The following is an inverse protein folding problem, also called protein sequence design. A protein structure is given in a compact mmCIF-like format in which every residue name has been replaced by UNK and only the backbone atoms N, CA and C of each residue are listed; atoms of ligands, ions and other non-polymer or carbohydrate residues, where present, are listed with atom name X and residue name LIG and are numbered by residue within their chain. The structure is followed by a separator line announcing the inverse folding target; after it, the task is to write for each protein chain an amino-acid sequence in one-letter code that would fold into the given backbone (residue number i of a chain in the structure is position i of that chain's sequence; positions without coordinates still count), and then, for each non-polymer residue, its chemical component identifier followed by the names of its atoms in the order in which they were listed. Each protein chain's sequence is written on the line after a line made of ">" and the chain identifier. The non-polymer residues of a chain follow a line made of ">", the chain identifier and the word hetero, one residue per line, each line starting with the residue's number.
data_IF_800632070880
#
_entry.id   IF_800632070880
#
_cell.length_a   1.000
_cell.length_b   1.000
_cell.length_c   1.000
_cell.angle_alpha   90.00
_cell.angle_beta   90.00
_cell.angle_gamma   90.00
#
_symmetry.space_group_name_H-M   'P 1'
#
loop_
_entity.id
_entity.type
_entity.pdbx_description
1 polymer ?
#
# COMPACT_ATOMS: atom_id res chain seq x y z
N UNK A 1 -17.37 3.24 -0.71
CA UNK A 1 -17.54 1.83 -1.45
C UNK A 1 -17.25 0.37 -1.43
N UNK A 2 -17.17 -0.11 -0.03
CA UNK A 2 -16.46 -1.29 -0.10
C UNK A 2 -16.35 -2.61 -0.84
N UNK A 3 -15.70 -2.65 -1.67
CA UNK A 3 -15.57 -3.81 -2.66
C UNK A 3 -16.32 -5.34 -1.74
N UNK A 4 -17.13 -5.89 -2.82
CA UNK A 4 -17.68 -7.25 -2.00
C UNK A 4 -16.09 -7.95 -1.61
N UNK A 5 -16.58 -8.69 -0.32
CA UNK A 5 -15.93 -9.65 0.07
C UNK A 5 -15.46 -10.51 -0.80
N UNK A 6 -14.03 -10.87 -1.59
CA UNK A 6 -13.59 -11.65 -2.44
C UNK A 6 -13.22 -13.52 -2.10
N UNK A 7 -14.94 -13.65 -1.74
CA UNK A 7 -15.28 -15.23 -0.89
C UNK A 7 -15.67 -16.04 -1.84
N UNK A 8 -15.48 -17.39 -1.25
CA UNK A 8 -15.66 -18.85 -2.58
C UNK A 8 -17.09 -18.27 -3.43
N UNK A 9 -17.82 -17.77 -2.82
CA UNK A 9 -19.59 -17.63 -3.68
C UNK A 9 -19.37 -16.55 -4.46
N UNK A 10 -18.68 -14.88 -4.44
CA UNK A 10 -18.08 -14.51 -5.22
C UNK A 10 -17.40 -14.74 -6.42
N UNK A 11 -16.72 -15.66 -6.21
CA UNK A 11 -15.47 -16.16 -7.32
C UNK A 11 -16.39 -17.39 -7.91
N UNK A 12 -17.46 -18.04 -7.68
CA UNK A 12 -18.19 -18.69 -8.43
C UNK A 12 -19.00 -18.13 -9.06
N UNK A 13 -19.30 -16.70 -9.16
CA UNK A 13 -20.23 -16.15 -9.54
C UNK A 13 -19.11 -14.96 -10.92
N UNK A 14 -18.19 -15.19 -10.41
CA UNK A 14 -17.61 -14.09 -11.20
C UNK A 14 -17.07 -14.76 -12.58
N UNK A 15 -17.69 -13.86 -13.89
CA UNK A 15 -16.87 -14.23 -15.36
C UNK A 15 -15.58 -14.26 -15.26
N UNK A 16 -14.68 -13.14 -14.28
CA UNK A 16 -13.03 -13.14 -14.15
C UNK A 16 -12.81 -14.50 -13.86
N UNK A 17 -13.19 -15.09 -13.26
CA UNK A 17 -12.38 -15.87 -12.27
C UNK A 17 -11.59 -17.07 -13.29
N UNK A 18 -12.15 -17.32 -14.33
CA UNK A 18 -11.72 -18.34 -15.68
C UNK A 18 -10.40 -17.13 -16.17
N UNK A 19 -10.07 -16.39 -16.55
CA UNK A 19 -9.23 -15.60 -16.55
C UNK A 19 -8.29 -15.38 -15.61
N UNK A 20 -8.22 -15.49 -14.23
CA UNK A 20 -7.38 -15.71 -13.23
C UNK A 20 -7.10 -16.94 -13.37
N UNK A 21 -7.68 -18.05 -13.34
CA UNK A 21 -7.54 -20.03 -13.18
C UNK A 21 -6.32 -19.62 -14.77
N UNK A 22 -6.55 -19.14 -15.88
CA UNK A 22 -5.62 -19.09 -16.50
C UNK A 22 -4.07 -18.29 -16.91
N UNK A 23 -4.54 -17.17 -15.99
CA UNK A 23 -3.30 -16.45 -15.29
C UNK A 23 -2.20 -16.81 -14.69
N UNK A 24 -3.08 -17.96 -13.96
CA UNK A 24 -2.21 -18.44 -12.96
C UNK A 24 -1.28 -19.65 -13.30
N UNK A 25 -2.01 -20.18 -14.72
CA UNK A 25 -1.53 -21.45 -15.50
C UNK A 25 -0.40 -20.77 -16.16
N UNK A 26 -0.57 -19.89 -16.72
CA UNK A 26 0.68 -19.00 -17.77
C UNK A 26 1.54 -18.74 -17.06
N UNK A 27 1.51 -18.17 -15.84
CA UNK A 27 2.37 -17.78 -14.65
C UNK A 27 2.99 -18.82 -14.29
N UNK A 28 2.60 -20.08 -14.54
CA UNK A 28 3.66 -21.24 -13.36
C UNK A 28 4.24 -21.87 -15.10
N UNK A 29 3.80 -21.40 -16.15
CA UNK A 29 4.71 -21.81 -17.34
C UNK A 29 5.54 -20.98 -17.56
N UNK A 30 5.17 -19.96 -17.56
CA UNK A 30 6.56 -18.79 -17.67
C UNK A 30 7.73 -19.09 -17.04
N UNK A 31 7.33 -19.28 -15.87
CA UNK A 31 8.13 -19.77 -14.26
C UNK A 31 9.32 -20.95 -14.89
N UNK A 32 8.12 -22.38 -15.64
CA UNK A 32 8.66 -23.52 -15.85
C UNK A 32 9.45 -23.19 -17.01
N UNK A 33 9.50 -22.43 -17.64
CA UNK A 33 10.41 -22.11 -19.34
C UNK A 33 11.61 -21.28 -18.31
N UNK A 34 11.62 -20.52 -17.64
CA UNK A 34 12.69 -19.36 -16.72
C UNK A 34 13.95 -20.65 -16.19
N UNK A 35 13.00 -21.72 -15.07
CA UNK A 35 13.80 -22.51 -14.90
C UNK A 35 13.96 -23.69 -15.42
N UNK A 36 13.48 -24.10 -16.71
CA UNK A 36 14.29 -24.89 -18.03
C UNK A 36 14.04 -26.54 -16.85
N UNK A 37 12.62 -26.73 -15.88
CA UNK A 37 12.33 -27.24 -14.88
C UNK A 37 11.40 -28.76 -15.33
N UNK A 38 11.23 -29.71 -15.93
CA UNK A 38 10.20 -30.59 -16.38
C UNK A 38 9.26 -30.42 -15.42
N UNK A 39 10.00 -30.44 -13.70
CA UNK A 39 8.61 -31.03 -12.79
C UNK A 39 7.52 -29.97 -12.68
N UNK A 40 8.01 -28.65 -13.24
CA UNK A 40 7.32 -27.37 -13.40
C UNK A 40 5.87 -27.71 -13.92
N UNK A 41 6.65 -28.09 -15.37
CA UNK A 41 6.12 -28.05 -16.53
C UNK A 41 4.71 -28.91 -16.25
N UNK A 42 5.07 -30.09 -15.57
CA UNK A 42 3.79 -31.30 -15.22
C UNK A 42 2.97 -30.62 -14.15
N UNK A 43 3.39 -30.05 -13.26
CA UNK A 43 2.81 -29.21 -11.99
C UNK A 43 1.60 -28.43 -12.51
N UNK A 44 2.01 -27.41 -13.66
CA UNK A 44 1.46 -26.42 -14.13
C UNK A 44 0.27 -26.66 -15.21
N UNK A 45 0.69 -28.40 -16.01
CA UNK A 45 -0.41 -28.92 -16.84
C UNK A 45 -1.53 -30.01 -16.08
N UNK A 46 -0.67 -29.92 -14.55
CA UNK A 46 -2.11 -30.62 -13.61
C UNK A 46 -2.80 -30.18 -12.94
N UNK A 47 -2.41 -28.44 -13.04
CA UNK A 47 -3.29 -27.67 -12.52
C UNK A 47 -4.25 -27.27 -13.29
N UNK A 48 -3.82 -27.09 -14.53
CA UNK A 48 -4.84 -26.39 -15.74
C UNK A 48 -5.50 -27.18 -15.68
N UNK A 49 -5.16 -28.47 -15.80
CA UNK A 49 -6.11 -30.06 -16.08
C UNK A 49 -6.98 -29.89 -14.90
N UNK A 50 -6.84 -29.96 -13.49
CA UNK A 50 -7.51 -30.10 -12.58
C UNK A 50 -8.50 -29.03 -12.65
N UNK A 51 -7.99 -27.54 -12.20
CA UNK A 51 -8.99 -25.98 -12.55
C UNK A 51 -9.95 -26.32 -14.32
N UNK A 52 -9.90 -26.82 -15.11
CA UNK A 52 -10.67 -27.19 -16.16
C UNK A 52 -11.75 -28.37 -16.09
N UNK A 53 -11.38 -29.25 -15.15
CA UNK A 53 -12.31 -30.14 -15.02
C UNK A 53 -13.15 -30.44 -13.92
N UNK A 54 -12.38 -29.65 -13.04
CA UNK A 54 -13.33 -29.47 -11.73
C UNK A 54 -13.33 -28.06 -10.88
N UNK A 55 -14.34 -27.37 -11.00
CA UNK A 55 -14.60 -26.25 -10.81
C UNK A 55 -14.63 -25.03 -9.23
N UNK A 56 -15.31 -26.17 -8.51
CA UNK A 56 -14.99 -25.60 -7.11
C UNK A 56 -13.45 -25.68 -6.95
N UNK A 57 -12.88 -26.90 -7.54
CA UNK A 57 -10.63 -27.12 -6.73
C UNK A 57 -10.14 -25.79 -7.61
N UNK A 58 -10.79 -25.50 -8.76
CA UNK A 58 -10.10 -24.12 -9.66
C UNK A 58 -10.35 -22.64 -8.61
N UNK A 59 -11.80 -22.83 -7.87
CA UNK A 59 -12.04 -21.49 -6.79
C UNK A 59 -11.22 -21.64 -5.63
N UNK A 60 -10.74 -22.64 -5.50
CA UNK A 60 -10.16 -22.36 -4.51
C UNK A 60 -8.68 -21.80 -4.11
N UNK A 61 -8.15 -22.26 -5.47
CA UNK A 61 -6.59 -21.66 -5.97
C UNK A 61 -6.63 -20.33 -5.97
N UNK A 62 -8.03 -19.63 -6.49
CA UNK A 62 -8.19 -18.32 -6.81
C UNK A 62 -8.28 -17.69 -5.49
N UNK A 63 -8.58 -18.48 -4.56
CA UNK A 63 -9.22 -17.74 -3.61
C UNK A 63 -7.83 -17.75 -2.88
N UNK A 64 -6.99 -18.52 -2.69
CA UNK A 64 -5.83 -18.67 -2.15
C UNK A 64 -4.96 -17.60 -2.85
N UNK A 65 -4.78 -17.63 -4.21
CA UNK A 65 -3.77 -16.25 -4.92
C UNK A 65 -4.76 -15.41 -4.04
N UNK A 66 -5.28 -14.92 -4.24
CA UNK A 66 -6.30 -13.57 -3.81
C UNK A 66 -6.15 -12.96 -2.38
N UNK A 67 -5.81 -14.37 -1.54
CA UNK A 67 -5.19 -14.26 -0.02
C UNK A 67 -3.71 -14.11 -0.11
N UNK A 68 -3.26 -14.30 -0.86
CA UNK A 68 -1.78 -13.44 -1.06
C UNK A 68 -1.23 -12.62 -1.69
N UNK A 69 -2.33 -11.99 -2.60
CA UNK A 69 -2.34 -10.62 -2.73
C UNK A 69 -2.60 -9.84 -1.80
N UNK A 70 -3.93 -10.14 -0.81
CA UNK A 70 -4.32 -9.29 0.00
C UNK A 70 -2.69 -9.10 1.32
N UNK A 71 -2.64 -10.51 1.64
CA UNK A 71 -1.45 -10.19 2.61
C UNK A 71 0.14 -9.33 1.75
N UNK A 72 0.41 -9.30 0.58
CA UNK A 72 1.19 -8.84 -0.01
C UNK A 72 1.20 -6.96 -0.07
N UNK A 73 -0.06 -7.31 -0.48
CA UNK A 73 -0.62 -5.72 -0.54
C UNK A 73 -0.21 -5.09 0.78
N UNK A 74 -0.68 -5.74 2.22
CA UNK A 74 -0.68 -5.35 3.16
C UNK A 74 0.87 -4.73 3.87
N UNK A 75 1.81 -5.25 3.07
CA UNK A 75 3.09 -4.93 3.26
C UNK A 75 3.56 -4.23 2.03
N UNK A 76 3.37 -3.97 0.67
CA UNK A 76 3.74 -3.07 -0.57
C UNK A 76 2.74 -1.38 0.20
N UNK A 77 2.24 -1.51 0.69
CA UNK A 77 1.13 -0.26 0.78
C UNK A 77 2.12 0.38 2.10
N UNK A 78 2.54 -0.07 3.15
CA UNK A 78 3.56 0.71 4.06
C UNK A 78 5.32 0.73 3.30
N UNK A 79 5.45 -0.29 2.13
CA UNK A 79 6.50 0.01 2.02
C UNK A 79 6.96 1.16 1.10
N UNK A 80 5.63 1.37 0.12
CA UNK A 80 5.75 2.52 -1.29
C UNK A 80 5.87 3.53 -0.23
N UNK A 81 4.71 3.37 0.97
CA UNK A 81 4.46 4.74 1.86
C UNK A 81 6.16 5.50 2.37
N UNK A 82 6.70 4.10 3.12
CA UNK A 82 8.09 4.53 3.76
C UNK A 82 8.96 5.00 2.97
N UNK A 83 9.10 3.99 1.46
CA UNK A 83 9.89 4.83 0.35
C UNK A 83 10.21 5.90 -0.14
N UNK A 84 8.97 6.53 -0.49
CA UNK A 84 8.27 7.82 -0.59
C UNK A 84 8.55 9.14 0.47
N UNK A 85 8.35 8.67 1.84
CA UNK A 85 8.97 9.59 2.50
C UNK A 85 10.07 9.72 2.95
N UNK A 86 10.91 8.85 2.70
CA UNK A 86 12.44 8.34 2.57
C UNK A 86 13.16 9.23 1.49
N UNK A 87 12.35 9.36 0.27
CA UNK A 87 13.16 9.79 -1.02
C UNK A 87 12.62 10.91 -1.50
N UNK A 88 11.41 11.38 -0.58
CA UNK A 88 11.01 13.05 -1.36
C UNK A 88 10.88 13.95 0.38
N UNK A 89 10.32 12.99 1.40
CA UNK A 89 9.82 13.90 2.64
C UNK A 89 11.42 14.33 3.80
N UNK A 90 11.76 13.28 3.63
CA UNK A 90 12.97 13.08 4.45
C UNK A 90 14.08 14.02 4.12
N UNK A 91 14.67 14.13 2.59
CA UNK A 91 15.57 15.36 1.98
C UNK A 91 14.78 16.45 1.83
N UNK A 92 13.75 17.03 2.02
CA UNK A 92 13.01 18.07 1.95
C UNK A 92 13.48 18.79 3.47
N UNK A 93 13.02 17.67 4.09
CA UNK A 93 13.01 18.28 5.89
C UNK A 93 14.85 18.34 6.12
N UNK A 94 15.10 17.50 5.77
CA UNK A 94 16.79 17.90 5.86
C UNK A 94 17.50 19.13 5.44
N UNK A 95 16.48 19.42 4.02
CA UNK A 95 17.03 20.69 3.36
C UNK A 95 16.49 21.80 4.15
N UNK A 96 15.08 22.10 4.44
CA UNK A 96 14.33 22.94 5.43
C UNK A 96 15.21 23.39 6.82
N UNK A 97 16.02 21.69 7.59
CA UNK A 97 16.50 22.42 8.90
C UNK A 97 18.14 22.71 8.33
N UNK A 98 18.61 22.75 7.13
CA UNK A 98 19.88 23.21 6.53
C UNK A 98 19.61 24.68 6.56
N UNK A 99 18.42 25.17 5.47
CA UNK A 99 18.29 26.47 5.13
C UNK A 99 17.34 27.06 5.91
N UNK A 100 17.21 26.54 7.13
CA UNK A 100 17.12 27.50 8.11
C UNK A 100 15.86 28.17 8.48
N UNK A 101 14.93 27.74 8.73
CA UNK A 101 13.70 28.32 9.49
C UNK A 101 13.68 27.61 10.79
N UNK A 102 14.27 28.22 11.62
CA UNK A 102 14.10 27.86 13.17
C UNK A 102 12.61 28.22 13.57
N UNK A 103 11.15 28.00 13.15
CA UNK A 103 10.28 28.54 13.85
C UNK A 103 9.64 27.85 15.09
N UNK A 104 10.30 27.39 16.01
CA UNK A 104 10.24 27.59 17.13
C UNK A 104 11.10 27.87 18.11
N UNK A 105 12.09 29.15 17.78
CA UNK A 105 13.30 29.67 17.75
C UNK A 105 14.14 28.81 18.77
N UNK A 106 14.54 27.60 18.27
CA UNK A 106 15.09 26.65 19.34
C UNK A 106 16.45 26.97 19.87
N UNK A 107 16.66 27.64 19.43
CA UNK A 107 18.37 28.53 19.08
C UNK A 107 18.17 29.99 20.29
N UNK A 108 17.07 30.49 20.44
CA UNK A 108 16.29 31.67 21.15
C UNK A 108 17.53 31.39 22.51
N UNK A 109 18.48 31.73 23.33
CA UNK A 109 18.62 32.48 24.58
C UNK A 109 17.85 32.89 25.58
N UNK A 110 17.14 33.33 25.03
CA UNK A 110 16.14 34.47 26.28
C UNK A 110 15.32 33.61 27.01
N UNK A 111 15.64 33.56 27.94
CA UNK A 111 14.80 32.65 29.49
C UNK A 111 13.61 32.58 29.58
N UNK A 112 12.87 33.07 28.63
CA UNK A 112 11.27 33.54 28.23
C UNK A 112 11.24 33.16 26.70
N UNK A 113 10.08 32.57 26.48
CA UNK A 113 9.48 32.38 25.23
C UNK A 113 8.48 33.61 24.65
N UNK A 114 8.12 34.31 25.97
CA UNK A 114 7.28 35.24 25.32
C UNK A 114 7.75 36.75 25.11
N UNK A 115 6.99 36.82 24.37
CA UNK A 115 7.59 38.15 23.63
C UNK A 115 6.61 39.70 24.25
N UNK A 116 7.49 40.64 24.79
CA UNK A 116 6.79 41.71 25.41
C UNK A 116 6.14 42.19 24.09
N UNK A 117 4.68 42.34 24.32
CA UNK A 117 3.90 43.00 23.54
C UNK A 117 3.24 44.37 24.02
N UNK A 118 3.92 45.74 23.47
CA UNK A 118 3.58 46.81 23.77
C UNK A 118 2.47 47.16 22.69
N UNK A 119 1.42 46.55 22.60
CA UNK A 119 0.06 47.21 22.03
C UNK A 119 -0.95 48.24 23.15
N UNK A 120 -1.00 49.18 22.84
CA UNK A 120 -1.94 50.22 23.41
C UNK A 120 -3.67 49.66 22.71
N UNK A 121 -3.77 48.45 24.03
CA UNK A 121 -5.18 47.96 23.81
C UNK A 121 -6.35 49.21 23.27
N UNK A 122 -6.95 49.04 22.31
CA UNK A 122 -8.43 49.66 22.25
C UNK A 122 -9.54 48.73 22.39
N UNK A 123 -10.95 49.97 22.09
CA UNK A 123 -12.02 49.29 22.64
C UNK A 123 -12.51 47.79 21.81
N UNK A 124 -11.90 47.92 20.66
CA UNK A 124 -12.14 46.81 19.96
C UNK A 124 -11.57 45.54 20.23
N UNK A 125 -10.41 45.41 20.63
CA UNK A 125 -9.75 44.42 21.02
C UNK A 125 -10.31 43.60 22.40
N UNK A 126 -10.98 44.44 23.11
CA UNK A 126 -11.68 43.95 24.16
C UNK A 126 -13.21 43.15 23.43
N UNK A 127 -13.48 43.40 22.69
CA UNK A 127 -14.74 42.87 22.06
C UNK A 127 -14.32 41.48 21.15
N UNK A 128 -13.04 41.33 20.71
CA UNK A 128 -12.54 40.40 20.04
C UNK A 128 -11.56 39.79 20.91
N UNK A 129 -11.82 39.52 22.08
CA UNK A 129 -10.48 39.16 22.42
C UNK A 129 -9.15 38.12 22.04
N UNK A 130 -9.65 37.08 21.04
CA UNK A 130 -9.06 36.45 20.40
C UNK A 130 -8.57 36.51 18.93
#
# INVERSE_FOLDING_TARGET
>A
MMLPKRDINFIKNDPETAKTQLVIVVGLLVLAAIFQNEKIVFASLAIGLISLIIPPAGHWIVWGWFKLAEVLSRVMNPLILSLVYFLFISPIAILFRLFGNDPMRLKDNKGSMYELREKTYTKEDLEKPW
#
